data_IF_584901615436
#
_entry.id   IF_584901615436
#
_cell.length_a   1.000
_cell.length_b   1.000
_cell.length_c   1.000
_cell.angle_alpha   90.00
_cell.angle_beta   90.00
_cell.angle_gamma   90.00
#
_symmetry.space_group_name_H-M   'P 1'
#
loop_
_entity.id
_entity.type
_entity.pdbx_description
1 polymer ?
#
# COMPACT_ATOMS: atom_id res chain seq x y z
N UNK A 1 2.69 11.21 -2.46
CA UNK A 1 1.77 9.60 -2.35
C UNK A 1 1.35 9.60 -1.13
N UNK A 2 0.42 8.66 -1.27
CA UNK A 2 -0.70 8.36 0.18
C UNK A 2 -0.40 6.65 0.47
N UNK A 3 -0.49 6.52 1.68
CA UNK A 3 -1.13 4.79 1.82
C UNK A 3 -2.15 5.40 2.87
N UNK A 4 -2.73 3.79 2.47
CA UNK A 4 -4.04 3.44 3.69
C UNK A 4 -3.81 1.81 3.60
N UNK A 5 -4.08 1.37 4.89
CA UNK A 5 -4.20 0.10 5.36
C UNK A 5 -5.41 -0.26 5.95
N UNK A 6 -6.33 -1.17 4.67
CA UNK A 6 -7.70 -1.74 5.02
C UNK A 6 -7.63 -2.56 6.19
N UNK A 7 -8.26 -2.92 7.09
CA UNK A 7 -7.99 -4.36 7.67
C UNK A 7 -8.78 -5.29 6.97
N UNK A 8 -8.17 -6.72 7.37
CA UNK A 8 -8.82 -7.74 6.56
C UNK A 8 -9.84 -8.47 7.59
N UNK A 9 -10.57 -9.46 7.20
CA UNK A 9 -11.18 -10.46 8.27
C UNK A 9 -10.41 -11.59 8.63
N UNK A 10 -10.66 -13.02 8.85
CA UNK A 10 -10.29 -13.97 9.07
C UNK A 10 -9.93 -14.73 7.89
N UNK A 11 -10.51 -14.21 7.04
CA UNK A 11 -10.69 -14.91 5.49
C UNK A 11 -9.68 -14.22 4.57
N UNK A 12 -10.00 -12.97 4.57
CA UNK A 12 -9.10 -11.81 3.82
C UNK A 12 -8.29 -11.12 4.19
N UNK A 13 -7.05 -10.98 3.21
CA UNK A 13 -5.70 -10.31 4.91
C UNK A 13 -5.89 -8.88 4.23
N UNK A 14 -5.09 -8.23 4.91
CA UNK A 14 -5.34 -6.61 5.02
C UNK A 14 -5.08 -6.64 3.67
N UNK A 15 -5.28 -5.24 3.47
CA UNK A 15 -4.87 -4.44 1.60
C UNK A 15 -4.49 -3.18 2.05
N UNK A 16 -3.38 -2.98 1.44
CA UNK A 16 -2.98 -1.34 1.05
C UNK A 16 -3.60 -0.85 -0.03
N UNK A 17 -3.96 0.40 -0.31
CA UNK A 17 -3.97 1.24 -1.28
C UNK A 17 -2.75 2.27 -1.31
N UNK A 18 -2.37 2.85 -2.41
CA UNK A 18 -1.51 4.37 -3.06
C UNK A 18 -1.96 4.50 -3.71
N UNK A 19 -2.06 5.86 -3.14
CA UNK A 19 -2.63 7.81 -4.26
C UNK A 19 -1.72 8.38 -4.51
N UNK A 20 -1.43 8.91 -5.51
CA UNK A 20 -0.42 9.94 -5.88
C UNK A 20 -1.05 10.99 -5.27
N UNK A 21 -0.48 12.11 -5.87
CA UNK A 21 -0.31 13.45 -4.81
C UNK A 21 -1.90 14.19 -5.06
N UNK A 22 -2.79 13.71 -6.17
CA UNK A 22 -4.08 13.83 -6.83
C UNK A 22 -5.17 13.02 -5.61
N UNK A 23 -4.25 12.13 -5.40
CA UNK A 23 -5.37 11.32 -4.25
C UNK A 23 -6.40 10.31 -5.26
N UNK A 24 -5.59 10.06 -6.31
CA UNK A 24 -5.98 9.13 -7.16
C UNK A 24 -5.11 7.57 -6.85
N UNK A 25 -6.11 7.00 -6.55
CA UNK A 25 -5.80 5.33 -6.93
C UNK A 25 -4.71 4.68 -7.82
N UNK A 26 -3.68 4.74 -7.41
CA UNK A 26 -2.36 3.96 -8.05
C UNK A 26 -2.36 2.07 -7.79
N UNK A 27 -2.11 2.02 -6.69
CA UNK A 27 -2.08 0.58 -6.70
C UNK A 27 -2.94 0.07 -5.18
N UNK A 28 -3.39 -1.07 -5.35
CA UNK A 28 -4.36 -1.63 -4.53
C UNK A 28 -3.99 -2.96 -4.82
N UNK A 29 -3.79 -3.57 -2.96
CA UNK A 29 -3.47 -5.14 -3.40
C UNK A 29 -3.02 -5.96 -1.60
N UNK A 30 -3.25 -6.97 -1.74
CA UNK A 30 -3.12 -7.67 -0.69
C UNK A 30 -1.92 -7.44 -0.34
N UNK A 31 -1.99 -7.36 1.53
CA UNK A 31 -0.48 -7.35 2.51
C UNK A 31 0.38 -8.68 1.72
N UNK A 32 -0.53 -10.00 1.66
CA UNK A 32 0.29 -11.15 1.13
C UNK A 32 0.75 -11.25 -0.21
N UNK A 33 0.68 -10.41 -1.04
CA UNK A 33 0.75 -10.23 -2.85
C UNK A 33 0.96 -9.32 -3.27
N UNK A 34 1.88 -8.50 -2.50
CA UNK A 34 2.19 -6.78 -3.07
C UNK A 34 2.57 -7.06 -4.74
N UNK A 35 3.09 -8.09 -5.11
CA UNK A 35 4.08 -7.88 -6.56
C UNK A 35 3.46 -7.42 -7.38
N UNK A 36 2.40 -7.92 -7.66
CA UNK A 36 1.64 -7.45 -8.97
C UNK A 36 1.19 -6.50 -9.26
N UNK A 37 0.61 -5.50 -8.57
CA UNK A 37 0.24 -4.18 -8.40
C UNK A 37 1.33 -3.71 -8.58
N UNK A 38 1.97 -3.51 -7.37
CA UNK A 38 3.44 -2.57 -7.47
C UNK A 38 4.22 -2.68 -8.51
N UNK A 39 4.45 -3.62 -9.27
CA UNK A 39 4.74 -3.56 -10.67
C UNK A 39 4.00 -3.10 -11.77
N UNK A 40 2.64 -3.10 -11.70
CA UNK A 40 2.20 -2.34 -12.46
C UNK A 40 2.21 -0.89 -12.68
N UNK A 41 2.77 -0.19 -11.45
CA UNK A 41 2.73 1.52 -11.46
C UNK A 41 4.20 1.31 -11.12
N UNK A 42 4.73 0.86 -11.37
CA UNK A 42 6.52 0.86 -11.21
C UNK A 42 7.14 1.43 -9.52
N UNK A 43 6.57 0.34 -8.51
CA UNK A 43 6.74 1.04 -7.53
C UNK A 43 7.81 -0.52 -6.99
N UNK A 44 8.22 -1.65 -7.72
CA UNK A 44 8.57 -2.67 -7.09
C UNK A 44 9.64 -2.74 -6.87
N UNK A 45 10.78 -1.67 -7.03
CA UNK A 45 11.99 -1.70 -6.10
C UNK A 45 11.61 -0.82 -5.30
N UNK A 46 10.51 -0.38 -4.91
CA UNK A 46 10.22 0.49 -3.32
C UNK A 46 9.60 -0.94 -2.95
N UNK A 47 9.32 -1.66 -2.75
CA UNK A 47 8.21 -2.78 -2.00
C UNK A 47 8.67 -3.22 -0.34
N UNK A 48 10.06 -3.55 -0.20
CA UNK A 48 10.32 -3.56 0.71
C UNK A 48 10.20 -2.57 1.81
N UNK A 49 10.33 -1.18 0.80
CA UNK A 49 10.01 0.54 1.65
C UNK A 49 8.84 0.65 1.96
N UNK A 50 7.70 -0.14 1.52
CA UNK A 50 6.11 -0.16 0.97
C UNK A 50 5.75 -1.18 2.33
N UNK A 51 6.51 -2.19 1.88
CA UNK A 51 5.95 -2.82 2.89
C UNK A 51 6.25 -2.19 4.87
N UNK A 52 7.44 -2.30 4.58
CA UNK A 52 8.11 -1.88 5.90
C UNK A 52 6.67 -0.65 6.73
N UNK A 53 6.29 0.06 5.98
CA UNK A 53 5.15 1.05 6.27
C UNK A 53 4.30 0.89 6.58
N UNK A 54 4.12 -0.05 5.64
CA UNK A 54 2.32 -0.84 6.00
C UNK A 54 2.42 -1.45 7.10
N UNK A 55 3.49 -2.58 7.51
CA UNK A 55 3.38 -3.06 9.02
C UNK A 55 2.84 -2.44 9.77
N UNK A 56 3.39 -1.31 10.29
CA UNK A 56 3.17 -0.35 11.12
C UNK A 56 2.41 0.28 11.33
N UNK A 57 1.42 0.79 10.06
CA UNK A 57 0.32 1.64 9.86
C UNK A 57 -0.64 0.95 10.31
N UNK A 58 -1.77 2.12 11.10
CA UNK A 58 -2.99 2.25 11.72
C UNK A 58 -3.84 1.99 10.27
N UNK A 59 -4.73 1.01 11.25
CA UNK A 59 -5.68 0.83 9.61
C UNK A 59 -6.95 1.84 9.89
N UNK A 60 -7.74 1.92 8.24
CA UNK A 60 -8.12 3.22 8.22
C UNK A 60 -7.54 4.73 8.23
N UNK A 61 -6.03 4.96 8.96
CA UNK A 61 -5.99 6.19 8.58
C UNK A 61 -4.42 6.48 7.69
N UNK A 62 -4.49 7.47 6.51
CA UNK A 62 -4.00 8.11 5.73
C UNK A 62 -3.03 8.50 5.65
N UNK A 63 -1.49 7.99 5.60
CA UNK A 63 -0.41 8.55 5.57
C UNK A 63 0.34 8.92 4.55
N UNK A 64 1.13 10.20 4.70
CA UNK A 64 2.36 10.52 3.16
C UNK A 64 2.89 9.27 3.36
N UNK A 65 3.34 8.95 1.96
CA UNK A 65 4.07 8.53 1.85
C UNK A 65 5.38 8.96 0.88
N UNK A 66 6.24 8.91 1.45
CA UNK A 66 7.57 9.83 1.28
C UNK A 66 8.68 8.93 0.26
N UNK A 67 8.27 8.71 -1.14
CA UNK A 67 9.54 7.59 -2.14
C UNK A 67 9.88 8.28 -2.81
N UNK A 68 11.50 8.09 -3.01
CA UNK A 68 12.20 8.39 -4.11
C UNK A 68 12.73 7.49 -5.05
#
# INVERSE_FOLDING_TARGET
MYILKIQGTKRIPDYIQIRDEDFTLIAYFKMTNPKTALSRCNLIDRMEQILTIARTLEYGKIQKLEIK
#
